data_IF_419873066148
#
_entry.id   IF_419873066148
#
_cell.length_a   1.000
_cell.length_b   1.000
_cell.length_c   1.000
_cell.angle_alpha   90.00
_cell.angle_beta   90.00
_cell.angle_gamma   90.00
#
_symmetry.space_group_name_H-M   'P 1'
#
loop_
_entity.id
_entity.type
_entity.pdbx_description
1 polymer ?
#
# COMPACT_ATOMS: atom_id res chain seq x y z
N UNK A 1 -12.14 2.86 11.72
CA UNK A 1 -12.52 1.91 10.55
C UNK A 1 -12.37 0.57 10.45
N UNK A 2 -13.32 -0.59 10.49
CA UNK A 2 -13.09 -2.35 10.39
C UNK A 2 -11.65 -2.30 9.29
N UNK A 3 -10.83 -3.51 9.86
CA UNK A 3 -10.16 -4.00 8.56
C UNK A 3 -10.73 -4.54 7.52
N UNK A 4 -12.17 -5.57 7.86
CA UNK A 4 -12.75 -5.88 6.68
C UNK A 4 -13.03 -4.88 5.63
N UNK A 5 -12.99 -3.64 6.23
CA UNK A 5 -13.37 -2.19 4.75
C UNK A 5 -12.54 -2.12 4.34
N UNK A 6 -11.06 -2.12 4.38
CA UNK A 6 -9.83 -1.87 3.94
C UNK A 6 -9.51 -2.74 2.57
N UNK A 7 -10.12 -4.00 2.68
CA UNK A 7 -10.15 -5.00 1.01
C UNK A 7 -10.59 -4.95 0.47
N UNK A 8 -9.86 -4.87 -1.02
CA UNK A 8 -10.90 -4.58 -2.09
C UNK A 8 -10.22 -3.08 -2.60
N UNK A 9 -9.72 -2.29 -2.22
CA UNK A 9 -8.96 -1.16 -2.19
C UNK A 9 -8.07 -1.23 -3.17
N UNK A 10 -7.89 -0.45 -4.14
CA UNK A 10 -6.72 0.26 -4.76
C UNK A 10 -5.90 0.98 -4.29
N UNK A 11 -4.72 1.13 -4.58
CA UNK A 11 -3.49 2.00 -3.64
C UNK A 11 -3.06 2.74 -5.18
N UNK A 12 -3.24 4.31 -4.69
CA UNK A 12 -2.98 4.85 -6.02
C UNK A 12 -1.93 6.08 -5.16
N UNK A 13 -0.72 6.43 -5.71
CA UNK A 13 -0.19 7.58 -5.68
C UNK A 13 0.05 8.99 -5.83
N UNK A 14 -0.54 9.94 -5.54
CA UNK A 14 -1.07 10.77 -5.67
C UNK A 14 -0.38 11.92 -6.44
N UNK A 15 1.18 11.83 -6.58
CA UNK A 15 2.49 12.53 -7.36
C UNK A 15 2.08 12.04 -8.69
N UNK A 16 1.93 11.10 -9.24
CA UNK A 16 1.91 10.29 -10.36
C UNK A 16 0.59 9.43 -11.22
N UNK A 17 -0.62 9.48 -9.96
CA UNK A 17 -1.53 8.70 -10.37
C UNK A 17 -1.40 7.40 -10.63
N UNK A 18 0.08 6.64 -10.45
CA UNK A 18 0.46 5.44 -10.12
C UNK A 18 -0.21 4.54 -9.20
N UNK A 19 -0.43 3.16 -9.92
CA UNK A 19 -1.73 2.61 -9.51
C UNK A 19 -0.89 1.12 -8.74
N UNK A 20 -0.43 0.85 -7.55
CA UNK A 20 0.82 0.23 -6.93
C UNK A 20 -0.20 -0.83 -6.23
N UNK A 21 -1.35 -1.74 -5.93
CA UNK A 21 -1.84 -2.97 -6.31
C UNK A 21 -3.02 -2.89 -4.99
N UNK A 22 -3.99 -3.60 -4.78
CA UNK A 22 -5.18 -4.26 -4.06
C UNK A 22 -4.49 -3.99 -2.78
N UNK A 23 -4.68 -3.62 -1.66
CA UNK A 23 -4.91 -3.84 -0.59
C UNK A 23 -5.00 -5.04 0.00
N UNK A 24 -5.75 -5.76 -0.44
CA UNK A 24 -6.49 -7.40 -0.05
C UNK A 24 -5.20 -8.28 -0.54
N UNK A 25 -3.68 -7.90 -1.16
CA UNK A 25 -2.74 -8.44 -1.44
C UNK A 25 -1.91 -8.20 -0.64
N UNK A 26 -1.91 -7.28 0.10
CA UNK A 26 -0.71 -6.52 1.05
C UNK A 26 -1.20 -6.90 2.75
N UNK A 27 0.11 -6.76 3.18
CA UNK A 27 0.42 -7.05 5.17
C UNK A 27 0.58 -5.82 5.71
N UNK A 28 0.15 -5.68 6.73
CA UNK A 28 0.52 -4.99 8.02
C UNK A 28 1.25 -4.81 8.55
N UNK A 29 2.58 -3.76 9.03
CA UNK A 29 3.13 -3.98 9.99
C UNK A 29 2.58 -3.19 11.12
N UNK A 30 2.32 -3.82 11.97
CA UNK A 30 1.89 -2.88 13.85
C UNK A 30 2.86 -2.94 14.66
N UNK A 31 2.63 -1.82 15.15
CA UNK A 31 3.31 -1.68 16.51
C UNK A 31 3.17 -2.52 17.86
N UNK A 32 3.53 -3.41 18.21
CA UNK A 32 3.21 -4.61 18.86
C UNK A 32 2.70 -3.70 20.18
N UNK A 33 3.22 -2.46 20.66
CA UNK A 33 3.02 -1.96 22.34
C UNK A 33 2.08 -0.83 21.86
N UNK A 34 1.52 -0.57 21.46
CA UNK A 34 0.74 0.76 20.70
C UNK A 34 -0.67 0.02 20.00
N UNK A 35 -0.40 -0.73 19.34
CA UNK A 35 -1.72 -0.67 18.57
C UNK A 35 -1.28 -0.37 16.93
N UNK A 36 -0.84 0.27 16.63
CA UNK A 36 0.39 1.47 15.50
C UNK A 36 -0.36 0.63 14.32
N UNK A 37 -0.77 0.66 13.05
CA UNK A 37 0.08 0.58 12.41
C UNK A 37 1.00 1.69 11.72
N UNK A 38 2.49 0.53 11.22
CA UNK A 38 3.63 1.29 11.18
C UNK A 38 3.96 1.04 9.83
N UNK A 39 3.29 0.30 8.90
CA UNK A 39 3.63 0.27 7.31
C UNK A 39 2.62 -0.86 6.64
N UNK A 40 2.55 0.00 5.37
CA UNK A 40 1.61 -1.61 4.47
C UNK A 40 2.81 -1.86 3.76
N UNK A 41 2.77 -3.11 3.44
CA UNK A 41 3.45 -3.87 2.42
C UNK A 41 2.78 -4.46 0.93
N UNK A 42 3.08 -3.81 0.22
CA UNK A 42 2.27 -4.17 -1.10
C UNK A 42 3.35 -4.50 -2.10
N UNK A 43 2.77 -5.66 -2.43
CA UNK A 43 3.72 -6.58 -3.38
C UNK A 43 3.79 -5.73 -5.00
N UNK A 44 5.20 -5.18 -5.15
CA UNK A 44 5.26 -4.70 -6.44
C UNK A 44 4.66 -5.48 -7.65
N UNK A 45 3.70 -5.16 -8.29
CA UNK A 45 2.58 -5.70 -9.51
C UNK A 45 3.33 -5.13 -10.62
N UNK A 46 4.00 -4.33 -10.76
CA UNK A 46 4.63 -2.80 -12.09
C UNK A 46 5.31 -3.58 -12.98
N UNK A 47 5.72 -4.96 -12.64
CA UNK A 47 6.73 -5.66 -13.69
C UNK A 47 6.05 -7.41 -13.99
N UNK A 48 5.15 -7.16 -14.51
CA UNK A 48 4.30 -8.25 -15.00
C UNK A 48 5.33 -9.20 -16.48
N UNK A 49 6.35 -8.27 -16.39
CA UNK A 49 7.37 -8.33 -17.77
C UNK A 49 8.78 -8.96 -17.80
N UNK A 50 9.13 -9.50 -16.17
CA UNK A 50 10.81 -10.22 -16.10
C UNK A 50 10.29 -11.33 -15.12
N UNK A 51 10.48 -12.51 -16.01
CA UNK A 51 10.18 -14.15 -15.43
C UNK A 51 11.36 -14.45 -14.96
N UNK A 52 12.04 -13.29 -14.03
CA UNK A 52 13.31 -13.72 -13.12
C UNK A 52 13.81 -12.72 -12.24
N UNK A 53 13.38 -12.18 -11.63
CA UNK A 53 13.90 -10.94 -10.73
C UNK A 53 13.15 -10.64 -9.40
N UNK A 54 13.36 -11.01 -8.45
CA UNK A 54 12.74 -10.81 -7.10
C UNK A 54 11.52 -9.78 -7.28
N UNK A 55 10.45 -10.77 -6.63
CA UNK A 55 9.06 -10.00 -6.00
C UNK A 55 10.08 -8.68 -5.38
N UNK A 56 9.81 -7.63 -5.55
CA UNK A 56 9.89 -6.39 -4.74
C UNK A 56 8.59 -6.18 -4.23
N UNK A 57 8.99 -6.06 -2.78
CA UNK A 57 8.01 -5.31 -2.18
C UNK A 57 8.21 -3.57 -1.84
N UNK A 58 7.17 -2.90 -1.73
CA UNK A 58 6.89 -1.30 -1.29
C UNK A 58 6.46 -1.32 0.03
N UNK A 59 7.30 -1.03 0.90
CA UNK A 59 6.82 -0.88 2.38
C UNK A 59 6.28 1.22 1.96
N UNK A 60 5.02 1.20 2.32
CA UNK A 60 3.98 2.52 2.87
C UNK A 60 4.09 2.64 4.30
N UNK A 61 4.83 3.81 4.84
CA UNK A 61 4.11 4.12 5.92
C UNK A 61 2.82 4.51 5.74
N UNK A 62 2.25 4.47 7.19
CA UNK A 62 0.96 4.74 7.39
C UNK A 62 0.99 6.12 7.39
N UNK A 63 1.86 6.94 7.60
CA UNK A 63 1.93 8.44 7.82
C UNK A 63 1.17 9.28 6.52
N UNK A 64 1.98 8.35 5.16
CA UNK A 64 1.78 8.95 3.78
C UNK A 64 0.24 8.42 2.94
N UNK A 65 -0.58 7.76 4.10
CA UNK A 65 -1.74 7.85 3.48
C UNK A 65 -2.69 8.74 3.95
N UNK A 66 -2.91 9.54 2.44
CA UNK A 66 -3.34 11.10 2.75
C UNK A 66 -5.47 10.53 2.88
N UNK A 67 -5.93 9.81 2.05
CA UNK A 67 -7.27 9.93 2.10
C UNK A 67 -7.92 8.31 1.76
N UNK A 68 -8.70 7.63 2.36
CA UNK A 68 -9.28 6.41 2.82
C UNK A 68 -10.77 6.16 1.91
N UNK A 69 -10.56 6.01 0.79
CA UNK A 69 -11.79 6.01 0.09
C UNK A 69 -12.82 4.83 0.11
N UNK A 70 -13.79 4.65 -0.47
CA UNK A 70 -14.86 3.52 -0.81
C UNK A 70 -13.91 2.66 -1.47
N UNK A 71 -13.60 3.11 -2.47
CA UNK A 71 -13.29 2.18 -3.51
C UNK A 71 -11.47 2.72 -3.66
N UNK A 72 -10.66 3.40 -3.01
CA UNK A 72 -9.27 3.29 -2.79
C UNK A 72 -8.41 4.20 -1.81
N UNK A 73 -7.58 3.62 -1.86
CA UNK A 73 -6.84 4.56 -0.43
C UNK A 73 -5.64 5.36 -1.83
N UNK A 74 -5.49 6.64 -1.51
CA UNK A 74 -4.83 7.90 -1.83
C UNK A 74 -3.37 8.08 -1.27
N UNK A 75 -2.41 7.88 -1.41
CA UNK A 75 -1.19 7.56 -0.98
C UNK A 75 -0.21 8.81 -1.36
N UNK A 76 0.67 9.54 -0.89
CA UNK A 76 1.79 10.63 -1.23
C UNK A 76 3.58 10.20 -0.58
N UNK A 77 3.91 9.59 -1.37
CA UNK A 77 5.07 9.29 -1.54
C UNK A 77 5.95 10.09 -1.71
N UNK A 78 6.82 10.59 -0.91
CA UNK A 78 8.32 11.85 -1.59
C UNK A 78 9.05 10.63 -1.87
N UNK A 79 9.48 11.12 -3.49
CA UNK A 79 10.39 10.62 -4.25
C UNK A 79 11.88 11.11 -3.70
N UNK A 80 12.54 10.56 -2.32
CA UNK A 80 13.58 11.14 -2.21
C UNK A 80 14.77 10.34 -3.28
#
# INVERSE_FOLDING_TARGET
MRLSKLGGKEIVNLNDGGRLGLVADSDLVIDEKTGKIRYLIVPDNSLQLNILRNRTEIEIPWEAIRKIGNDMIIIELDEN
#
